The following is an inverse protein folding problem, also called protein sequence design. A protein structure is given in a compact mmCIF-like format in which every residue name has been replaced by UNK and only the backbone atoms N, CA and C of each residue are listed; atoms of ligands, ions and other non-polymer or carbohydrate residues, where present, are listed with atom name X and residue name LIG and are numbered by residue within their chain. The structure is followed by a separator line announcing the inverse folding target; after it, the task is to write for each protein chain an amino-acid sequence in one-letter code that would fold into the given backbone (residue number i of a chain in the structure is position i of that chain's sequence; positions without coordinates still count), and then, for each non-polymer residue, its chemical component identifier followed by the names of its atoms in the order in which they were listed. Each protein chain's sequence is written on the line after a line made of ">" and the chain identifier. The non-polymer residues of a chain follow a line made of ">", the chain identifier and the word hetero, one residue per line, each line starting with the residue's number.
data_IF_436269708928
#
_entry.id   IF_436269708928
#
_cell.length_a   1.000
_cell.length_b   1.000
_cell.length_c   1.000
_cell.angle_alpha   90.00
_cell.angle_beta   90.00
_cell.angle_gamma   90.00
#
_symmetry.space_group_name_H-M   'P 1'
#
loop_
_entity.id
_entity.type
_entity.pdbx_description
1 polymer ?
#
# COMPACT_ATOMS: atom_id res chain seq x y z
N UNK A 1 -19.35 -9.64 27.76
CA UNK A 1 -17.68 -10.17 27.03
C UNK A 1 -17.09 -8.68 27.21
N UNK A 2 -16.37 -8.62 27.36
CA UNK A 2 -15.43 -6.88 27.38
C UNK A 2 -14.85 -7.47 25.62
N UNK A 3 -15.36 -5.81 24.82
CA UNK A 3 -15.13 -5.72 23.40
C UNK A 3 -13.40 -5.24 23.81
N UNK A 4 -12.89 -5.52 23.30
CA UNK A 4 -11.42 -5.03 23.24
C UNK A 4 -11.42 -3.96 22.63
N UNK A 5 -10.83 -2.97 22.84
CA UNK A 5 -10.39 -1.78 22.02
C UNK A 5 -10.18 -1.74 20.81
N UNK A 6 -10.23 -1.52 19.35
CA UNK A 6 -9.65 -1.58 18.50
C UNK A 6 -7.88 -1.05 18.53
N UNK A 7 -7.70 -2.00 17.57
CA UNK A 7 -5.88 -1.40 17.76
C UNK A 7 -6.02 -0.62 16.92
N UNK A 8 -4.70 0.55 17.08
CA UNK A 8 -4.18 1.42 16.37
C UNK A 8 -3.02 1.53 16.22
N UNK A 9 -2.13 1.70 14.59
CA UNK A 9 -1.03 1.25 14.00
C UNK A 9 -0.47 2.63 13.85
N UNK A 10 0.59 3.02 13.98
CA UNK A 10 1.30 3.99 13.68
C UNK A 10 2.96 3.50 12.98
N UNK A 11 2.68 4.14 11.78
CA UNK A 11 4.18 3.72 10.89
C UNK A 11 5.33 5.13 11.37
N UNK A 12 6.31 5.32 12.01
CA UNK A 12 7.32 6.66 12.38
C UNK A 12 8.72 6.19 12.52
N UNK A 13 9.46 6.78 12.58
CA UNK A 13 11.11 6.94 13.03
C UNK A 13 10.65 6.11 14.68
N UNK A 14 11.52 5.62 14.99
CA UNK A 14 11.71 4.74 16.29
C UNK A 14 11.40 5.90 17.81
N UNK A 15 11.93 6.57 17.41
CA UNK A 15 12.66 7.83 18.20
C UNK A 15 10.87 9.19 17.98
N UNK A 16 10.09 8.53 17.47
CA UNK A 16 8.65 9.70 17.40
C UNK A 16 7.17 8.65 17.89
N UNK A 17 7.79 7.26 18.32
CA UNK A 17 6.31 6.82 18.64
C UNK A 17 6.05 6.68 19.91
N UNK A 18 5.43 7.24 20.67
CA UNK A 18 5.53 7.00 22.14
C UNK A 18 5.09 5.51 22.94
N UNK A 19 6.04 6.06 24.00
CA UNK A 19 5.85 4.86 25.45
C UNK A 19 4.94 4.87 26.07
N UNK A 20 4.23 4.13 26.62
CA UNK A 20 3.53 3.71 27.84
C UNK A 20 2.28 4.40 27.39
N UNK A 21 1.44 5.10 27.95
CA UNK A 21 0.36 5.99 28.25
C UNK A 21 0.39 6.94 27.05
N UNK A 22 -0.58 7.10 26.01
CA UNK A 22 -0.82 8.40 24.91
C UNK A 22 -1.67 8.50 24.75
N UNK A 23 -2.01 9.58 23.68
CA UNK A 23 -3.69 10.11 23.17
C UNK A 23 -3.45 9.92 21.40
N UNK A 24 -4.24 10.22 21.03
CA UNK A 24 -4.81 10.03 19.48
C UNK A 24 -3.95 10.71 18.78
N UNK A 25 -3.91 12.12 19.64
CA UNK A 25 -3.22 13.70 19.18
C UNK A 25 -1.90 13.26 18.88
N UNK A 26 -1.26 12.43 19.67
CA UNK A 26 0.01 12.06 19.70
C UNK A 26 0.60 11.06 19.11
N UNK A 27 -0.33 9.85 18.65
CA UNK A 27 -0.08 9.29 17.35
C UNK A 27 -0.36 10.10 16.34
N UNK A 28 -1.33 10.81 15.96
CA UNK A 28 -1.47 11.91 14.21
C UNK A 28 -0.04 12.98 14.44
N UNK A 29 0.48 13.11 15.41
CA UNK A 29 1.86 13.89 15.07
C UNK A 29 2.65 12.82 15.11
N UNK A 30 3.02 11.64 15.70
CA UNK A 30 4.31 10.17 15.26
C UNK A 30 3.93 10.24 13.83
N UNK A 31 2.51 9.71 13.34
CA UNK A 31 2.40 9.06 12.14
C UNK A 31 2.66 10.69 11.20
N UNK A 32 2.30 11.56 11.26
CA UNK A 32 2.75 12.59 10.64
C UNK A 32 4.51 12.72 10.11
N UNK A 33 5.09 12.58 11.14
CA UNK A 33 6.81 11.67 11.12
C UNK A 33 7.04 10.25 10.16
N UNK A 34 6.06 9.84 9.98
CA UNK A 34 6.28 8.44 8.80
C UNK A 34 6.36 8.92 7.77
N UNK A 35 5.95 7.54 6.58
CA UNK A 35 5.93 7.54 5.76
C UNK A 35 4.88 9.26 4.80
N UNK A 36 5.47 9.87 3.99
CA UNK A 36 5.04 11.12 3.36
C UNK A 36 4.74 10.78 2.57
N UNK A 37 5.03 9.95 1.17
CA UNK A 37 5.11 9.50 -0.12
C UNK A 37 4.61 8.18 -0.31
N UNK A 38 3.73 7.91 -1.66
CA UNK A 38 3.42 6.43 -2.14
C UNK A 38 3.39 6.67 -3.52
N UNK A 39 2.59 5.92 -3.99
CA UNK A 39 2.07 5.65 -6.11
C UNK A 39 0.59 5.37 -5.59
N UNK A 40 0.15 5.95 -6.88
CA UNK A 40 -1.15 5.12 -6.95
C UNK A 40 -0.61 4.31 -8.18
N UNK A 41 -1.36 2.84 -7.86
CA UNK A 41 -1.27 1.55 -9.01
C UNK A 41 -2.76 1.35 -9.28
N UNK A 42 -2.47 1.48 -10.79
CA UNK A 42 -2.98 -0.14 -11.98
C UNK A 42 -2.43 -0.47 -11.96
N UNK A 43 -3.52 -1.74 -12.20
CA UNK A 43 -3.30 -2.82 -13.14
C UNK A 43 -4.27 -2.96 -14.17
N UNK A 44 -4.00 -3.67 -15.22
CA UNK A 44 -4.92 -4.02 -16.42
C UNK A 44 -4.90 -5.47 -16.96
N UNK A 45 -5.79 -5.82 -17.19
CA UNK A 45 -5.47 -7.11 -17.60
C UNK A 45 -5.05 -7.10 -19.49
N UNK A 46 -4.43 -7.34 -20.47
CA UNK A 46 -3.96 -7.01 -21.55
C UNK A 46 -4.97 -7.49 -22.14
N UNK A 47 -5.90 -6.38 -23.12
CA UNK A 47 -7.00 -6.94 -23.88
C UNK A 47 -6.52 -7.43 -25.20
N UNK A 48 -7.31 -7.76 -26.15
CA UNK A 48 -6.60 -8.09 -28.05
C UNK A 48 -5.79 -7.01 -28.68
N UNK A 49 -6.20 -5.96 -28.09
CA UNK A 49 -5.00 -4.32 -28.86
C UNK A 49 -3.76 -4.50 -28.20
N UNK A 50 -2.51 -4.46 -28.73
CA UNK A 50 -1.22 -3.87 -28.06
C UNK A 50 -1.08 -2.54 -28.12
N UNK A 51 -1.86 -1.47 -26.70
CA UNK A 51 -1.40 -0.56 -27.03
C UNK A 51 -0.11 0.15 -27.07
N UNK A 52 0.13 0.94 -27.68
CA UNK A 52 1.48 2.02 -27.74
C UNK A 52 1.69 2.80 -26.40
N UNK A 53 2.66 2.10 -25.49
CA UNK A 53 2.01 2.61 -23.88
C UNK A 53 2.77 4.79 -24.22
N UNK A 54 2.99 5.32 -25.08
CA UNK A 54 3.41 6.45 -25.12
C UNK A 54 2.34 7.12 -25.45
N UNK A 55 1.15 6.28 -26.18
CA UNK A 55 -0.13 7.00 -26.53
C UNK A 55 -1.43 6.99 -25.50
N UNK A 56 -0.51 6.62 -24.13
CA UNK A 56 -1.60 5.57 -22.82
C UNK A 56 -1.73 7.25 -21.97
N UNK A 57 -2.61 7.16 -21.48
CA UNK A 57 -3.28 8.11 -20.69
C UNK A 57 -2.60 8.78 -19.16
N UNK A 58 -2.41 9.97 -19.10
CA UNK A 58 -1.23 9.95 -17.73
C UNK A 58 -2.34 9.78 -16.71
N UNK A 59 -3.37 10.04 -16.45
CA UNK A 59 -4.41 9.77 -15.58
C UNK A 59 -4.70 7.92 -15.06
N UNK A 60 -4.14 7.33 -15.91
CA UNK A 60 -4.92 6.02 -16.04
C UNK A 60 -5.84 5.15 -16.36
N UNK A 61 -6.84 6.27 -17.01
CA UNK A 61 -8.14 5.78 -17.21
C UNK A 61 -8.86 4.70 -18.65
N UNK A 62 -7.66 3.86 -18.14
CA UNK A 62 -8.03 3.23 -19.41
C UNK A 62 -9.49 2.40 -20.06
N UNK A 63 -10.57 2.12 -18.93
CA UNK A 63 -11.47 1.68 -18.94
C UNK A 63 -12.55 2.43 -18.71
N UNK A 64 -12.40 4.15 -18.81
CA UNK A 64 -13.33 5.03 -17.99
C UNK A 64 -14.19 4.55 -17.01
N UNK A 65 -15.89 4.72 -16.76
CA UNK A 65 -16.40 4.70 -15.66
C UNK A 65 -16.85 2.56 -15.65
N UNK A 66 -15.98 2.13 -16.56
CA UNK A 66 -16.50 0.39 -16.83
C UNK A 66 -14.92 -0.37 -16.15
N UNK A 67 -15.59 -1.41 -15.57
CA UNK A 67 -14.48 -2.28 -15.54
C UNK A 67 -13.84 -2.84 -16.22
N UNK A 68 -14.71 -3.05 -17.21
CA UNK A 68 -13.61 -3.30 -18.77
C UNK A 68 -13.98 -3.05 -20.24
N UNK A 69 -13.44 -2.84 -20.60
CA UNK A 69 -13.74 -1.41 -22.41
C UNK A 69 -13.83 -3.19 -23.69
N UNK A 70 -14.59 -2.68 -24.57
CA UNK A 70 -14.73 -3.15 -26.15
C UNK A 70 -13.69 -4.50 -26.32
N UNK A 71 -12.15 -3.93 -25.87
CA UNK A 71 -10.91 -4.80 -26.48
C UNK A 71 -10.76 -5.98 -25.43
N UNK A 72 -11.77 -5.83 -24.41
CA UNK A 72 -10.99 -6.81 -23.43
C UNK A 72 -10.15 -6.62 -22.09
N UNK A 73 -9.78 -5.45 -22.27
CA UNK A 73 -8.86 -4.51 -20.80
C UNK A 73 -9.86 -4.47 -19.94
N UNK A 74 -9.28 -5.19 -18.96
CA UNK A 74 -9.91 -5.15 -17.46
C UNK A 74 -9.03 -4.64 -16.47
N UNK A 75 -9.87 -3.33 -15.36
CA UNK A 75 -8.97 -3.68 -14.21
C UNK A 75 -9.54 -4.63 -12.98
N UNK A 76 -7.69 -4.79 -13.21
CA UNK A 76 -7.77 -5.98 -11.95
C UNK A 76 -7.67 -5.04 -10.67
N UNK A 77 -6.25 -3.94 -10.47
CA UNK A 77 -6.11 -2.80 -9.53
C UNK A 77 -6.24 -1.63 -9.11
N UNK A 78 -6.63 -1.17 -8.40
CA UNK A 78 -6.58 -0.07 -8.21
C UNK A 78 -6.40 0.84 -6.80
N UNK A 79 -5.07 0.69 -6.76
CA UNK A 79 -4.66 0.80 -4.97
C UNK A 79 -3.65 2.17 -4.89
N UNK A 80 -3.70 2.44 -3.75
CA UNK A 80 -2.39 3.43 -3.55
C UNK A 80 -2.17 2.73 -2.58
N UNK A 81 -0.39 2.55 -2.73
CA UNK A 81 0.86 2.36 -2.05
C UNK A 81 1.51 3.40 -1.49
N UNK A 82 1.31 2.90 0.26
CA UNK A 82 2.27 4.52 0.87
C UNK A 82 4.03 3.63 0.86
N UNK A 83 4.45 4.28 1.09
CA UNK A 83 6.17 4.45 0.74
C UNK A 83 6.92 4.19 1.75
N UNK A 84 6.40 2.81 2.49
CA UNK A 84 7.03 2.19 3.48
C UNK A 84 8.49 2.03 3.86
N UNK A 85 9.34 2.20 4.48
CA UNK A 85 10.47 1.84 4.07
C UNK A 85 11.20 0.95 5.70
N UNK A 86 10.89 -0.43 5.17
CA UNK A 86 11.54 -0.93 6.48
C UNK A 86 12.66 -0.83 7.32
N UNK A 87 13.48 -0.77 6.48
CA UNK A 87 14.83 0.16 7.11
C UNK A 87 14.98 1.10 8.21
N UNK A 88 13.79 2.38 7.71
CA UNK A 88 13.89 3.29 8.09
C UNK A 88 13.07 3.45 9.04
N UNK A 89 11.58 3.18 9.34
CA UNK A 89 10.70 3.16 10.05
C UNK A 89 10.09 1.95 10.66
N UNK A 90 9.53 1.99 11.99
CA UNK A 90 9.16 1.19 13.12
C UNK A 90 7.26 1.43 13.28
N UNK A 91 7.14 0.46 13.84
CA UNK A 91 5.63 0.17 13.70
C UNK A 91 5.47 -0.02 15.79
N UNK A 92 4.26 0.90 15.79
CA UNK A 92 3.90 1.06 17.30
C UNK A 92 2.62 0.41 16.91
N UNK A 93 2.12 -0.05 18.31
CA UNK A 93 0.61 -0.70 18.28
C UNK A 93 0.08 -0.61 19.39
N UNK A 94 -1.10 0.20 19.34
CA UNK A 94 -1.78 1.09 20.32
C UNK A 94 -2.93 0.26 21.14
N UNK A 95 -3.30 0.09 21.76
CA UNK A 95 -4.95 -0.42 22.32
C UNK A 95 -5.27 0.80 22.99
N UNK A 96 -6.69 0.74 23.19
CA UNK A 96 -7.35 1.49 24.27
C UNK A 96 -7.59 1.23 25.93
N UNK A 97 -7.66 1.77 26.45
CA UNK A 97 -7.29 1.33 27.61
C UNK A 97 -9.30 1.27 28.06
N UNK A 98 -9.66 -0.07 29.13
CA UNK A 98 -10.63 -0.46 28.84
C UNK A 98 -11.45 0.35 29.87
N UNK A 99 -11.23 0.79 30.67
CA UNK A 99 -11.86 1.83 31.69
C UNK A 99 -11.80 3.77 30.55
N UNK A 100 -11.04 3.82 30.23
CA UNK A 100 -11.11 4.78 29.74
C UNK A 100 -10.52 5.15 27.99
N UNK A 101 -11.58 5.14 27.22
CA UNK A 101 -11.08 4.79 26.25
C UNK A 101 -10.61 5.64 25.36
N UNK A 102 -10.31 7.29 25.65
CA UNK A 102 -9.62 8.56 25.44
C UNK A 102 -7.67 8.24 25.53
N UNK A 103 -7.22 7.10 26.56
CA UNK A 103 -6.42 7.36 26.64
C UNK A 103 -5.79 5.68 25.87
N UNK A 104 -4.59 5.81 25.11
CA UNK A 104 -4.35 4.68 24.35
C UNK A 104 -3.34 4.17 25.25
N UNK A 105 -2.66 2.97 25.29
CA UNK A 105 -1.37 2.03 25.61
C UNK A 105 -0.78 1.70 24.80
N UNK A 106 0.69 1.98 24.71
CA UNK A 106 1.42 1.33 23.91
C UNK A 106 1.96 -0.22 24.32
N UNK A 107 0.94 -1.02 23.23
CA UNK A 107 1.16 -2.91 22.99
C UNK A 107 2.94 -3.16 22.74
N UNK A 108 3.17 -2.56 22.01
CA UNK A 108 4.27 -2.58 20.94
C UNK A 108 4.73 -2.11 19.85
N UNK A 109 6.20 -1.80 20.20
CA UNK A 109 7.13 -1.08 19.01
C UNK A 109 8.33 -1.97 18.32
N UNK A 110 8.47 -2.01 16.98
CA UNK A 110 9.43 -3.21 16.50
C UNK A 110 9.74 -2.52 15.14
N UNK A 111 10.50 -2.73 15.09
CA UNK A 111 11.26 -2.21 13.68
C UNK A 111 10.73 -3.33 12.34
N UNK A 112 10.34 -2.34 11.74
CA UNK A 112 9.81 -3.33 10.18
C UNK A 112 10.51 -4.33 9.70
N UNK A 113 12.20 -3.86 10.03
CA UNK A 113 12.79 -4.52 9.11
C UNK A 113 13.07 -6.36 9.96
N UNK A 114 12.19 -6.61 11.35
CA UNK A 114 12.51 -7.54 11.68
C UNK A 114 11.32 -8.64 11.94
N UNK A 115 10.51 -8.00 10.77
CA UNK A 115 8.76 -8.74 10.89
C UNK A 115 9.20 -9.14 9.41
N UNK A 116 8.33 -10.34 9.73
CA UNK A 116 8.34 -11.84 8.76
C UNK A 116 7.40 -11.11 7.38
N UNK A 117 7.71 -12.26 6.11
CA UNK A 117 7.42 -11.52 4.58
C UNK A 117 5.73 -12.16 4.55
N UNK A 118 5.02 -11.44 3.78
CA UNK A 118 3.91 -11.80 3.29
C UNK A 118 4.13 -12.07 1.91
N UNK A 119 3.39 -12.82 0.99
CA UNK A 119 3.76 -12.34 -0.82
C UNK A 119 2.41 -11.22 -0.95
N UNK A 120 2.61 -9.99 -2.08
CA UNK A 120 1.51 -9.56 -2.11
C UNK A 120 0.73 -9.97 -3.15
N UNK A 121 -0.39 -9.28 -2.84
CA UNK A 121 -1.89 -9.45 -4.29
C UNK A 121 -1.82 -8.68 -4.70
N UNK A 122 -1.43 -7.51 -4.57
CA UNK A 122 -1.83 -6.62 -5.95
C UNK A 122 -1.73 -6.80 -7.50
N UNK A 123 -0.32 -8.15 -7.59
CA UNK A 123 -0.02 -8.27 -8.74
C UNK A 123 -0.98 -9.68 -8.99
N UNK A 124 -1.52 -9.69 -10.38
CA UNK A 124 -1.96 -11.38 -11.02
C UNK A 124 -0.99 -11.79 -10.83
N UNK A 125 -1.18 -13.07 -10.60
CA UNK A 125 -0.77 -15.04 -10.22
C UNK A 125 -1.16 -15.31 -11.26
N UNK A 126 -2.02 -15.29 -11.65
CA UNK A 126 -2.63 -16.09 -12.94
C UNK A 126 -1.50 -15.83 -14.33
N UNK A 127 -1.06 -16.80 -15.10
CA UNK A 127 -0.30 -16.74 -16.47
C UNK A 127 -1.19 -15.57 -17.45
N UNK A 128 -0.37 -14.53 -17.92
CA UNK A 128 -1.10 -13.82 -18.97
C UNK A 128 -0.07 -12.14 -19.34
N UNK A 129 -0.58 -11.67 -19.72
CA UNK A 129 0.25 -10.18 -20.52
C UNK A 129 -0.91 -9.21 -19.71
N UNK A 130 0.01 -8.04 -18.74
CA UNK A 130 -1.07 -6.78 -18.15
C UNK A 130 -0.09 -5.41 -18.50
N UNK A 131 -1.09 -4.48 -18.18
CA UNK A 131 -0.69 -3.45 -18.03
C UNK A 131 -0.31 -2.57 -16.53
N UNK A 132 0.61 -2.36 -16.25
CA UNK A 132 0.64 -1.67 -15.05
C UNK A 132 0.71 0.38 -15.47
N UNK A 133 0.03 0.79 -14.47
CA UNK A 133 0.36 2.11 -14.66
C UNK A 133 0.32 2.65 -12.91
N UNK A 134 1.73 3.80 -13.13
CA UNK A 134 2.13 3.78 -11.61
C UNK A 134 2.39 5.65 -11.65
N UNK A 135 1.89 6.36 -10.71
CA UNK A 135 2.10 7.74 -10.11
C UNK A 135 2.47 7.85 -9.17
N UNK A 136 3.57 8.52 -8.81
CA UNK A 136 4.19 8.96 -7.79
C UNK A 136 2.82 10.29 -6.88
N UNK A 137 3.04 9.89 -5.40
CA UNK A 137 1.68 10.49 -4.62
C UNK A 137 3.07 11.12 -3.54
N UNK A 138 2.57 12.64 -2.47
CA UNK A 138 2.35 12.78 -1.77
C UNK A 138 1.15 12.57 -0.50
N UNK A 139 1.64 12.49 -0.01
CA UNK A 139 0.57 11.51 1.16
C UNK A 139 0.86 12.04 2.90
N UNK A 140 -0.80 13.16 3.15
CA UNK A 140 -0.52 12.61 4.44
C UNK A 140 -1.95 11.42 5.22
N UNK A 141 -1.29 11.11 6.15
CA UNK A 141 -1.67 9.83 6.78
C UNK A 141 -2.48 10.42 8.57
N UNK A 142 -3.29 9.95 8.51
CA UNK A 142 -3.77 9.17 10.03
C UNK A 142 -2.95 7.76 10.43
N UNK A 143 -3.16 7.61 12.02
CA UNK A 143 -3.03 6.06 12.33
C UNK A 143 -3.82 4.78 11.72
N UNK A 144 -3.13 4.21 11.26
CA UNK A 144 -3.52 3.26 10.49
C UNK A 144 -4.84 1.54 11.18
N UNK A 145 -5.58 1.37 10.81
CA UNK A 145 -6.36 0.22 11.28
C UNK A 145 -6.36 -1.10 10.65
N UNK A 146 -6.88 -2.15 10.79
CA UNK A 146 -6.96 -3.21 10.45
C UNK A 146 -8.26 -3.35 9.62
N UNK A 147 -8.43 -3.37 8.53
CA UNK A 147 -9.71 -3.08 6.62
C UNK A 147 -10.24 -4.40 7.32
N UNK A 148 -11.65 -4.00 7.21
CA UNK A 148 -12.46 -4.99 6.91
C UNK A 148 -12.53 -6.08 8.37
N UNK A 149 -11.68 -5.62 9.39
CA UNK A 149 -11.39 -6.28 10.63
C UNK A 149 -12.39 -7.78 11.06
N UNK A 150 -12.06 -8.52 10.79
CA UNK A 150 -13.02 -9.92 11.63
C UNK A 150 -13.43 -9.46 12.75
N UNK A 151 -14.26 -10.01 12.97
CA UNK A 151 -15.17 -10.19 14.47
C UNK A 151 -13.80 -11.03 15.66
N UNK A 152 -13.16 -12.20 14.96
CA UNK A 152 -12.42 -12.77 15.68
C UNK A 152 -11.23 -12.29 15.74
N UNK A 153 -10.78 -11.74 14.95
CA UNK A 153 -9.55 -10.57 14.97
C UNK A 153 -9.54 -9.94 15.93
N UNK A 154 -10.59 -9.42 16.45
CA UNK A 154 -10.82 -7.84 17.20
C UNK A 154 -11.11 -7.99 18.63
N UNK A 155 -11.04 -9.75 18.64
CA UNK A 155 -11.75 -10.09 20.00
C UNK A 155 -10.29 -10.90 20.41
N UNK A 156 -9.46 -11.30 19.90
CA UNK A 156 -7.73 -11.77 20.18
C UNK A 156 -7.20 -10.97 20.94
N UNK A 157 -6.41 -11.10 21.57
CA UNK A 157 -5.19 -10.09 22.35
C UNK A 157 -4.68 -9.90 20.98
N UNK A 158 -3.47 -8.72 21.24
CA UNK A 158 -2.52 -8.24 19.95
C UNK A 158 -1.69 -9.49 20.69
N UNK A 159 -1.02 -9.85 19.03
CA UNK A 159 0.14 -10.96 18.99
C UNK A 159 0.77 -10.42 17.79
N UNK A 160 2.37 -9.85 18.04
CA UNK A 160 3.82 -9.82 17.09
C UNK A 160 3.61 -10.89 16.08
N UNK A 161 3.12 -12.08 16.16
CA UNK A 161 3.77 -12.96 14.99
C UNK A 161 2.90 -12.92 14.07
N UNK A 162 1.29 -11.89 13.79
CA UNK A 162 0.50 -11.87 13.38
C UNK A 162 0.84 -11.09 12.36
N UNK A 163 1.92 -10.20 12.35
CA UNK A 163 2.38 -8.67 11.81
C UNK A 163 3.21 -9.43 10.85
N UNK A 164 3.08 -9.30 9.47
CA UNK A 164 3.59 -9.39 8.64
C UNK A 164 4.18 -7.88 7.60
N UNK A 165 5.15 -7.71 6.73
CA UNK A 165 5.49 -6.89 5.45
C UNK A 165 5.15 -7.62 3.91
N UNK A 166 4.32 -6.84 3.42
CA UNK A 166 4.21 -7.14 2.01
C UNK A 166 4.75 -6.62 1.13
N UNK A 167 5.50 -7.34 0.48
CA UNK A 167 6.43 -7.10 -0.83
C UNK A 167 5.99 -7.42 -1.94
N UNK A 168 6.32 -6.56 -3.29
CA UNK A 168 6.14 -6.37 -4.65
C UNK A 168 6.56 -7.61 -5.00
N UNK A 169 6.19 -8.26 -6.00
CA UNK A 169 6.41 -9.60 -6.58
C UNK A 169 7.45 -9.05 -8.01
N UNK A 170 7.40 -8.11 -8.00
CA UNK A 170 7.43 -6.66 -9.45
C UNK A 170 8.83 -6.41 -8.92
N UNK A 171 10.22 -7.15 -9.06
CA UNK A 171 11.62 -7.11 -9.12
C UNK A 171 12.61 -8.04 -8.87
N UNK A 172 13.48 -8.20 -10.04
CA UNK A 172 15.21 -8.65 -9.28
C UNK A 172 15.91 -7.23 -8.71
N UNK A 173 15.32 -6.92 -7.95
CA UNK A 173 16.14 -5.56 -7.90
C UNK A 173 15.97 -5.27 -5.93
N UNK A 174 17.45 -5.13 -5.33
CA UNK A 174 17.64 -5.04 -4.29
C UNK A 174 17.02 -4.24 -3.09
N UNK A 175 15.80 -3.66 -3.65
CA UNK A 175 14.54 -2.60 -3.34
C UNK A 175 13.51 -2.87 -2.82
N UNK A 176 13.07 -4.47 -3.61
CA UNK A 176 11.66 -4.95 -2.74
C UNK A 176 10.66 -4.31 -2.29
N UNK A 177 9.83 -3.24 -3.15
CA UNK A 177 9.25 -2.39 -2.20
C UNK A 177 8.23 -3.06 -1.81
N UNK A 178 8.54 -2.03 -0.03
CA UNK A 178 6.93 -2.90 0.69
C UNK A 178 6.24 -1.60 0.51
N UNK A 179 4.98 -3.11 0.29
CA UNK A 179 3.87 -2.61 -0.84
C UNK A 179 2.30 -2.57 0.31
N UNK A 180 2.90 -2.58 1.77
CA UNK A 180 2.01 -2.72 2.46
C UNK A 180 2.48 -3.18 4.25
N UNK A 181 1.24 -3.20 4.98
CA UNK A 181 1.66 -4.26 6.28
C UNK A 181 0.15 -5.16 6.52
N UNK A 182 0.28 -6.42 7.54
CA UNK A 182 -0.85 -6.93 7.35
C UNK A 182 -0.46 -7.42 8.84
N UNK A 183 -1.80 -7.34 9.47
CA UNK A 183 -2.25 -7.97 10.77
C UNK A 183 -3.08 -9.22 10.61
N UNK A 184 -3.18 -10.82 10.91
CA UNK A 184 -3.64 -11.17 10.73
C UNK A 184 -4.29 -12.11 9.45
N UNK A 185 -3.29 -11.75 8.58
CA UNK A 185 -3.61 -11.83 7.18
C UNK A 185 -4.48 -10.56 6.49
N UNK A 186 -4.81 -9.88 6.90
CA UNK A 186 -5.77 -8.63 6.95
C UNK A 186 -5.02 -7.00 6.51
N UNK A 187 -5.47 -6.78 5.92
CA UNK A 187 -4.44 -5.33 5.53
C UNK A 187 -4.42 -4.46 6.52
N UNK A 188 -3.42 -4.13 6.87
CA UNK A 188 -3.39 -2.50 7.66
C UNK A 188 -4.03 -1.39 6.46
N UNK A 189 -4.51 -0.47 6.85
CA UNK A 189 -5.28 0.60 6.15
C UNK A 189 -4.85 1.97 6.76
N UNK A 190 -4.04 2.73 5.91
CA UNK A 190 -3.96 4.47 6.89
C UNK A 190 -4.64 5.13 6.02
N UNK A 191 -5.97 5.89 6.53
CA UNK A 191 -6.52 6.67 6.63
C UNK A 191 -6.09 8.39 6.01
N UNK A 192 -6.40 8.19 4.61
CA UNK A 192 -5.73 9.34 3.97
C UNK A 192 -6.16 10.57 4.11
N UNK A 193 -5.29 11.89 4.57
CA UNK A 193 -5.76 13.06 5.33
C UNK A 193 -5.64 13.77 3.77
N UNK A 194 -4.58 13.71 3.32
CA UNK A 194 -4.35 14.21 2.15
C UNK A 194 -3.47 14.12 1.09
N UNK A 195 -3.90 13.76 -0.15
CA UNK A 195 -3.34 13.48 -1.46
C UNK A 195 -2.81 14.22 -2.25
N UNK A 196 -1.55 14.27 -2.75
CA UNK A 196 -0.94 15.56 -4.43
C UNK A 196 -0.56 14.38 -5.07
N UNK A 197 -0.77 14.26 -6.50
CA UNK A 197 0.12 13.33 -7.59
C UNK A 197 1.25 14.47 -8.08
N UNK A 198 2.17 13.76 -8.76
CA UNK A 198 3.69 14.36 -9.18
C UNK A 198 2.57 14.01 -10.07
N UNK A 199 3.51 15.00 -11.59
CA UNK A 199 3.56 15.94 -12.53
C UNK A 199 3.79 14.57 -13.75
N UNK A 200 4.20 13.67 -13.58
CA UNK A 200 4.41 12.39 -14.18
C UNK A 200 3.88 11.21 -14.01
N UNK A 201 3.69 10.01 -14.56
CA UNK A 201 3.44 8.61 -14.40
C UNK A 201 4.11 8.07 -15.15
N UNK A 202 4.06 6.70 -14.93
CA UNK A 202 4.87 5.21 -15.87
C UNK A 202 3.75 4.25 -15.45
N UNK A 203 3.62 4.08 -17.42
CA UNK A 203 3.18 3.29 -17.73
C UNK A 203 4.27 1.91 -18.18
N UNK A 204 4.15 0.76 -17.59
CA UNK A 204 4.31 -0.73 -17.74
C UNK A 204 3.97 -1.47 -18.46
N UNK A 205 4.80 -2.62 -19.54
CA UNK A 205 4.05 -3.44 -19.60
C UNK A 205 5.15 -5.04 -18.70
N UNK A 206 3.96 -6.14 -18.48
CA UNK A 206 4.88 -7.56 -17.69
C UNK A 206 4.03 -8.73 -18.20
N UNK A 207 4.63 -9.88 -18.13
CA UNK A 207 4.30 -10.94 -18.69
C UNK A 207 4.13 -12.01 -17.17
N UNK A 208 3.37 -12.72 -16.90
CA UNK A 208 3.39 -13.54 -15.72
C UNK A 208 3.33 -14.92 -16.54
N UNK A 209 4.35 -15.85 -16.05
CA UNK A 209 4.18 -17.37 -16.48
C UNK A 209 4.78 -18.60 -15.13
N UNK A 210 4.00 -18.65 -14.86
CA UNK A 210 4.24 -19.70 -13.56
C UNK A 210 5.08 -20.65 -13.88
N UNK A 211 5.02 -21.05 -15.27
CA UNK A 211 5.64 -22.29 -15.50
C UNK A 211 7.36 -22.28 -15.83
N UNK A 212 7.61 -20.68 -16.10
CA UNK A 212 8.56 -20.12 -16.11
C UNK A 212 9.78 -20.13 -14.84
N UNK A 213 11.07 -20.27 -15.18
CA UNK A 213 12.17 -19.98 -14.09
C UNK A 213 12.19 -18.38 -13.43
N UNK A 214 11.68 -17.86 -14.38
CA UNK A 214 11.32 -16.31 -14.10
C UNK A 214 9.93 -15.78 -13.90
N UNK A 215 9.12 -15.99 -13.24
CA UNK A 215 7.65 -15.98 -13.22
C UNK A 215 6.92 -15.07 -13.70
N UNK A 216 8.11 -13.60 -13.66
CA UNK A 216 7.17 -12.30 -13.74
C UNK A 216 8.48 -11.49 -14.93
N UNK A 217 7.97 -11.16 -15.72
CA UNK A 217 8.97 -10.48 -16.88
C UNK A 217 8.47 -8.80 -17.19
N UNK A 218 9.42 -8.28 -16.77
CA UNK A 218 8.94 -6.70 -17.44
C UNK A 218 9.00 -6.51 -18.69
N UNK A 219 8.24 -6.23 -19.53
CA UNK A 219 8.93 -5.89 -21.06
C UNK A 219 8.74 -5.09 -21.98
N UNK A 220 8.00 -3.76 -21.62
CA UNK A 220 8.92 -2.59 -21.43
C UNK A 220 7.68 -1.11 -20.41
N UNK A 221 8.97 -0.32 -20.53
CA UNK A 221 8.10 1.01 -19.44
C UNK A 221 8.35 1.89 -20.60
N UNK A 222 7.62 2.83 -19.95
CA UNK A 222 7.49 4.55 -20.47
C UNK A 222 6.88 5.69 -19.20
N UNK A 223 7.60 6.37 -19.19
CA UNK A 223 6.92 7.86 -18.32
C UNK A 223 6.45 8.49 -19.28
N UNK A 224 5.52 9.27 -18.83
CA UNK A 224 4.62 10.08 -19.75
C UNK A 224 4.28 11.71 -18.49
N UNK A 225 4.15 12.51 -19.17
CA UNK A 225 4.53 13.78 -18.72
C UNK A 225 2.56 14.62 -18.78
N UNK A 226 2.60 15.19 -17.57
CA UNK A 226 1.19 16.29 -17.93
C UNK A 226 2.03 17.42 -19.05
N UNK A 227 0.80 17.42 -20.35
CA UNK A 227 0.64 18.98 -20.70
C UNK A 227 1.15 20.16 -20.29
N UNK A 228 2.55 20.59 -20.10
CA UNK A 228 2.59 22.19 -19.59
C UNK A 228 1.10 23.03 -19.92
N UNK A 229 0.52 23.66 -19.59
CA UNK A 229 -0.31 24.20 -19.87
C UNK A 229 0.76 25.65 -20.20
N UNK A 230 1.63 25.67 -21.40
CA UNK A 230 1.90 27.07 -21.95
C UNK A 230 1.39 26.72 -22.92
N UNK A 231 0.41 27.49 -23.13
CA UNK A 231 -0.89 28.61 -24.07
C UNK A 231 -2.05 28.91 -24.08
N UNK A 232 -2.14 29.54 -23.34
CA UNK A 232 -3.82 30.44 -22.80
C UNK A 232 -3.67 32.00 -22.43
#
# INVERSE_FOLDING_TARGET
>A
MAVNPPLLFVVAPATQLPQGSTSLEALQEAQASGPSTGFALRIFSRGAAHPDLGLLPLDGSLTGDKRRNSEGTQLLCDAVVVGIQPQHHWLGVYGGDPEDPSVLHCLDCVALSELSNATCWFYPTHDGSFLSWERGLRLSLGPGSIADCPEELSRMPYDRSQISVLWSLLGDNASLTCVGLTYGGQRLDWPLRSRSSEAVATWGRFRVDNEADISLVVEDCITVFAASLADS
#
